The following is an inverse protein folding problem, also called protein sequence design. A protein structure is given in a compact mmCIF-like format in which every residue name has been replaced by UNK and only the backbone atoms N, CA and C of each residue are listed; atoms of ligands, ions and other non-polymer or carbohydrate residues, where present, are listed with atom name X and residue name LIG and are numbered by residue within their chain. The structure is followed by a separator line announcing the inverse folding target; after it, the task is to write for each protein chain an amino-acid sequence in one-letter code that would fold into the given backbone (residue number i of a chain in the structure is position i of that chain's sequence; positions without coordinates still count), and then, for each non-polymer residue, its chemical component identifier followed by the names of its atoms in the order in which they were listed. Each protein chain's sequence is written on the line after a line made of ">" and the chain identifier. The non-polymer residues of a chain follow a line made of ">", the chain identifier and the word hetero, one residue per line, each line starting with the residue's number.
data_IF_131053228624
#
_entry.id   IF_131053228624
#
_cell.length_a   1.000
_cell.length_b   1.000
_cell.length_c   1.000
_cell.angle_alpha   90.00
_cell.angle_beta   90.00
_cell.angle_gamma   90.00
#
_symmetry.space_group_name_H-M   'P 1'
#
loop_
_entity.id
_entity.type
_entity.pdbx_description
1 polymer ?
#
# COMPACT_ATOMS: atom_id res chain seq x y z
N UNK A 1 -0.89 -11.64 40.60
CA UNK A 1 -2.04 -12.18 39.20
C UNK A 1 -2.84 -13.23 39.31
N UNK A 2 -4.31 -12.68 39.84
CA UNK A 2 -5.05 -13.66 39.94
C UNK A 2 -5.27 -15.14 38.92
N UNK A 3 -5.02 -16.33 38.50
CA UNK A 3 -4.82 -16.80 37.62
C UNK A 3 -6.24 -17.66 37.58
N UNK A 4 -7.17 -17.31 36.90
CA UNK A 4 -8.37 -18.36 36.76
C UNK A 4 -8.32 -19.53 36.36
N UNK A 5 -8.90 -20.84 37.11
CA UNK A 5 -9.09 -21.86 36.55
C UNK A 5 -10.29 -22.18 35.65
N UNK A 6 -10.16 -23.47 35.50
CA UNK A 6 -11.39 -23.75 34.95
C UNK A 6 -12.29 -24.10 35.60
N UNK A 7 -12.14 -24.37 36.99
CA UNK A 7 -12.74 -24.66 38.06
C UNK A 7 -13.60 -23.56 38.47
N UNK A 8 -13.20 -22.45 38.36
CA UNK A 8 -13.51 -20.79 38.56
C UNK A 8 -14.43 -20.55 37.87
N UNK A 9 -14.44 -20.91 36.61
CA UNK A 9 -15.92 -20.19 35.47
C UNK A 9 -16.38 -21.71 35.25
N UNK A 10 -16.55 -22.90 35.85
CA UNK A 10 -17.84 -23.81 35.80
C UNK A 10 -18.91 -23.11 36.68
N UNK A 11 -18.36 -22.72 37.79
CA UNK A 11 -19.39 -22.85 39.19
C UNK A 11 -19.94 -20.96 38.59
N UNK A 12 -21.90 -20.97 39.18
CA UNK A 12 -22.63 -19.98 39.09
C UNK A 12 -21.60 -18.92 39.72
N UNK A 13 -21.36 -17.50 39.00
CA UNK A 13 -20.35 -16.56 39.34
C UNK A 13 -20.87 -15.84 40.31
N UNK A 14 -20.30 -15.89 41.71
CA UNK A 14 -20.33 -15.28 42.69
C UNK A 14 -19.69 -13.11 42.50
N UNK A 15 -20.95 -12.43 43.10
CA UNK A 15 -20.50 -11.16 42.55
C UNK A 15 -18.94 -10.07 43.14
N UNK A 16 -18.35 -11.34 44.08
CA UNK A 16 -16.78 -11.28 44.36
C UNK A 16 -15.67 -11.40 42.93
N UNK A 17 -16.45 -12.82 42.27
CA UNK A 17 -15.66 -13.51 41.26
C UNK A 17 -15.50 -12.75 40.33
N UNK A 18 -16.50 -12.13 39.97
CA UNK A 18 -17.12 -11.35 39.05
C UNK A 18 -16.43 -9.67 38.81
N UNK A 19 -16.29 -9.41 39.97
CA UNK A 19 -15.20 -7.55 40.13
C UNK A 19 -13.89 -8.89 40.21
N UNK A 20 -13.23 -9.63 40.44
CA UNK A 20 -12.44 -10.06 40.17
C UNK A 20 -11.98 -10.19 38.65
N UNK A 21 -12.55 -10.86 38.36
CA UNK A 21 -12.64 -11.46 36.62
C UNK A 21 -12.83 -9.95 35.87
N UNK A 22 -13.59 -8.93 36.37
CA UNK A 22 -13.54 -7.63 35.28
C UNK A 22 -12.10 -7.06 35.45
N UNK A 23 -11.74 -7.15 36.64
CA UNK A 23 -10.42 -6.66 36.92
C UNK A 23 -9.42 -6.93 36.42
N UNK A 24 -9.70 -8.52 36.42
CA UNK A 24 -7.98 -9.16 35.21
C UNK A 24 -8.34 -8.81 34.14
N UNK A 25 -9.37 -8.66 33.92
CA UNK A 25 -9.55 -7.97 31.84
C UNK A 25 -9.50 -7.10 32.00
N UNK A 26 -9.53 -6.15 32.43
CA UNK A 26 -9.38 -4.83 32.51
C UNK A 26 -7.65 -4.36 32.46
N UNK A 27 -6.89 -5.33 33.06
CA UNK A 27 -5.24 -5.53 33.51
C UNK A 27 -4.56 -6.10 32.46
N UNK A 28 -5.72 -7.04 31.65
CA UNK A 28 -4.82 -8.07 30.38
C UNK A 28 -5.15 -6.50 29.41
N UNK A 29 -6.02 -5.88 29.27
CA UNK A 29 -6.76 -5.22 27.96
C UNK A 29 -5.20 -4.11 28.14
N UNK A 30 -5.21 -3.48 29.46
CA UNK A 30 -3.99 -2.51 29.65
C UNK A 30 -2.21 -3.25 28.89
N UNK A 31 -2.44 -4.51 29.52
CA UNK A 31 -1.07 -5.19 29.38
C UNK A 31 -0.64 -5.21 27.76
N UNK A 32 -1.90 -5.81 27.34
CA UNK A 32 -1.99 -6.03 25.71
C UNK A 32 -1.56 -3.99 25.02
N UNK A 33 -2.27 -3.51 24.98
CA UNK A 33 -2.12 -1.82 25.41
C UNK A 33 -0.76 -1.35 25.39
N UNK A 34 0.27 -1.95 26.29
CA UNK A 34 1.57 -1.45 26.84
C UNK A 34 2.72 -2.42 26.03
N UNK A 35 1.96 -3.50 25.33
CA UNK A 35 2.84 -4.44 24.67
C UNK A 35 2.91 -3.70 23.40
N UNK A 36 1.59 -3.43 22.70
CA UNK A 36 1.12 -2.66 21.54
C UNK A 36 2.10 -1.46 20.69
N UNK A 37 2.12 -0.79 22.26
CA UNK A 37 2.76 0.25 22.07
C UNK A 37 4.32 0.45 22.07
N UNK A 38 4.54 -0.61 22.78
CA UNK A 38 6.07 -1.07 22.42
C UNK A 38 6.82 -1.83 21.22
N UNK A 39 5.75 -2.44 20.51
CA UNK A 39 5.91 -2.42 19.64
C UNK A 39 5.94 -2.00 18.45
N UNK A 40 5.26 -0.96 18.24
CA UNK A 40 5.16 0.64 17.21
C UNK A 40 6.83 1.34 17.56
N UNK A 41 6.86 1.64 18.56
CA UNK A 41 8.15 1.89 18.58
C UNK A 41 10.01 1.30 18.24
N UNK A 42 9.64 0.01 17.74
CA UNK A 42 10.18 -0.79 17.26
C UNK A 42 10.07 -1.42 15.51
N UNK A 43 9.43 -0.72 15.04
CA UNK A 43 9.16 -0.82 13.39
C UNK A 43 10.16 -0.47 13.14
N UNK A 44 10.79 -1.50 12.77
CA UNK A 44 12.10 -1.13 11.51
C UNK A 44 11.87 -0.81 10.77
N UNK A 45 12.28 0.36 9.62
CA UNK A 45 11.11 0.51 8.22
C UNK A 45 12.70 0.30 7.62
N UNK A 46 12.63 -0.64 6.77
CA UNK A 46 13.71 -1.22 5.61
C UNK A 46 13.56 0.15 4.53
N UNK A 47 14.66 0.00 4.43
CA UNK A 47 15.13 1.02 3.28
C UNK A 47 15.34 0.08 1.80
N UNK A 48 15.49 -1.21 1.66
CA UNK A 48 16.18 -1.49 0.60
C UNK A 48 15.33 -2.20 -0.69
N UNK A 49 13.99 -1.38 -0.20
CA UNK A 49 12.92 -1.36 -1.87
C UNK A 49 11.94 -0.16 -1.22
N UNK A 50 11.73 0.46 -2.33
CA UNK A 50 10.73 1.56 -2.49
C UNK A 50 9.90 1.35 -3.44
N UNK A 51 8.52 1.36 -3.01
CA UNK A 51 7.12 1.67 -3.58
C UNK A 51 6.66 3.00 -4.48
N UNK A 52 6.75 2.85 -5.26
CA UNK A 52 6.04 3.87 -6.39
C UNK A 52 4.77 3.70 -7.42
N UNK A 53 3.67 4.74 -7.44
CA UNK A 53 3.10 4.48 -8.58
C UNK A 53 1.51 5.36 -7.63
N UNK A 54 0.72 5.58 -8.56
CA UNK A 54 -1.09 5.95 -8.29
C UNK A 54 -1.85 4.84 -7.69
N UNK A 55 -1.22 3.73 -7.92
CA UNK A 55 -2.09 2.65 -7.14
C UNK A 55 -1.87 2.73 -5.51
N UNK A 56 -1.05 3.60 -4.92
CA UNK A 56 -0.61 3.42 -3.58
C UNK A 56 -1.23 4.42 -2.93
N UNK A 57 -2.34 5.67 -3.66
CA UNK A 57 -2.65 6.64 -2.89
C UNK A 57 -4.18 6.97 -4.04
N UNK A 58 -4.22 6.28 -5.24
CA UNK A 58 -6.37 5.84 -5.06
C UNK A 58 -6.25 5.40 -6.27
N UNK A 59 -7.49 4.49 -6.41
CA UNK A 59 -7.99 4.20 -7.49
C UNK A 59 -9.65 3.76 -8.10
N UNK A 60 -9.81 2.93 -8.80
CA UNK A 60 -11.68 2.82 -8.78
C UNK A 60 -12.15 1.98 -8.74
N UNK A 61 -13.21 1.52 -8.01
CA UNK A 61 -14.26 0.23 -8.20
C UNK A 61 -13.91 -0.55 -8.91
N UNK A 62 -14.02 -2.00 -8.96
CA UNK A 62 -13.34 -2.37 -10.20
C UNK A 62 -12.56 -2.31 -11.15
N UNK A 63 -11.61 -1.54 -11.31
CA UNK A 63 -10.54 -1.26 -12.26
C UNK A 63 -9.54 -1.52 -11.93
N UNK A 64 -8.78 -2.00 -12.76
CA UNK A 64 -6.96 -2.68 -12.10
C UNK A 64 -6.22 -1.29 -12.08
N UNK A 65 -5.92 -0.92 -10.61
CA UNK A 65 -4.92 -0.31 -9.68
C UNK A 65 -3.73 -0.84 -9.86
N UNK A 66 -2.67 -0.26 -10.35
CA UNK A 66 -1.40 -0.37 -10.18
C UNK A 66 -0.31 0.56 -9.70
N UNK A 67 0.76 -0.21 -9.28
CA UNK A 67 1.89 0.53 -8.75
C UNK A 67 3.07 -0.47 -8.71
N UNK A 68 4.35 -0.30 -8.32
CA UNK A 68 5.36 -0.42 -9.02
C UNK A 68 6.67 -0.60 -7.23
N UNK A 69 6.86 -1.13 -7.44
CA UNK A 69 8.41 -1.79 -6.42
C UNK A 69 9.58 -1.88 -6.70
N UNK A 70 10.70 -0.85 -6.38
CA UNK A 70 11.97 -1.01 -7.20
C UNK A 70 12.72 -1.62 -5.96
N UNK A 71 14.10 -2.11 -6.65
CA UNK A 71 15.04 -2.25 -5.29
C UNK A 71 15.76 -1.06 -5.31
N UNK A 72 16.29 -0.43 -4.21
CA UNK A 72 17.03 0.58 -3.93
C UNK A 72 18.10 0.24 -3.74
N UNK A 73 18.97 -1.03 -3.38
CA UNK A 73 20.07 -1.71 -3.44
C UNK A 73 20.96 -1.56 -4.85
N UNK A 74 22.06 -0.25 -4.22
CA UNK A 74 23.27 -0.17 -5.46
C UNK A 74 24.20 -1.12 -4.38
N UNK A 75 24.24 -2.59 -4.74
CA UNK A 75 25.34 -3.71 -4.39
C UNK A 75 25.69 -3.80 -3.17
N UNK A 76 24.73 -4.75 -2.26
CA UNK A 76 24.85 -5.49 -1.22
C UNK A 76 24.68 -6.56 -1.03
N UNK A 77 25.62 -7.29 -0.44
CA UNK A 77 25.56 -8.46 -0.39
C UNK A 77 24.69 -9.30 0.36
N UNK A 78 23.96 -9.87 -0.57
CA UNK A 78 23.18 -11.66 -0.07
C UNK A 78 21.89 -11.45 0.75
N UNK A 79 21.55 -10.48 1.04
CA UNK A 79 19.96 -10.04 1.65
C UNK A 79 18.62 -9.49 0.98
N UNK A 80 18.85 -10.33 0.16
CA UNK A 80 17.40 -10.34 -0.89
C UNK A 80 16.61 -10.91 -0.43
N UNK A 81 15.45 -10.40 0.21
CA UNK A 81 14.22 -11.71 0.48
C UNK A 81 12.83 -10.80 -0.67
N UNK A 82 12.20 -11.75 -0.12
CA UNK A 82 10.86 -11.89 -0.83
C UNK A 82 10.05 -10.57 0.01
N UNK A 83 9.50 -9.92 -0.95
CA UNK A 83 8.17 -9.11 -0.58
C UNK A 83 7.16 -9.59 -0.02
N UNK A 84 6.38 -9.77 1.12
CA UNK A 84 5.43 -10.46 1.22
C UNK A 84 4.12 -8.99 1.34
N UNK A 85 3.20 -9.18 0.13
CA UNK A 85 2.46 -7.87 0.17
C UNK A 85 0.95 -8.15 0.98
N UNK A 86 0.60 -7.31 2.00
CA UNK A 86 -0.89 -7.15 2.39
C UNK A 86 -1.95 -6.57 2.05
N UNK A 87 -2.96 -6.74 1.22
CA UNK A 87 -3.66 -5.79 1.20
C UNK A 87 -5.32 -5.61 2.26
N UNK A 88 -5.47 -4.70 3.07
CA UNK A 88 -7.13 -5.01 3.76
C UNK A 88 -7.70 -3.65 3.02
N UNK A 89 -8.75 -3.93 2.32
CA UNK A 89 -9.80 -3.05 2.51
C UNK A 89 -10.98 -3.22 2.88
N UNK A 90 -11.70 -2.25 2.87
CA UNK A 90 -13.65 -2.38 3.92
C UNK A 90 -14.57 -3.52 3.78
N UNK A 91 -15.07 -3.70 4.76
CA UNK A 91 -16.21 -4.75 4.81
C UNK A 91 -15.04 -6.03 5.20
N UNK A 92 -13.85 -6.03 5.38
CA UNK A 92 -12.77 -7.21 5.97
C UNK A 92 -12.61 -8.23 4.91
N UNK A 93 -12.31 -7.18 3.15
CA UNK A 93 -11.83 -7.74 2.66
C UNK A 93 -9.98 -8.16 2.53
N UNK A 94 -9.65 -8.61 1.88
CA UNK A 94 -8.44 -9.18 2.63
C UNK A 94 -7.35 -9.57 1.04
N UNK A 95 -6.12 -9.34 0.33
CA UNK A 95 -5.57 -9.89 -0.85
C UNK A 95 -3.98 -10.20 0.58
N UNK A 96 -3.48 -11.07 -0.26
CA UNK A 96 -2.07 -11.58 -0.14
C UNK A 96 -1.31 -11.98 -1.28
N UNK A 97 -0.10 -11.23 -1.77
CA UNK A 97 1.04 -11.65 -2.58
C UNK A 97 2.09 -11.79 -2.19
N UNK A 98 3.43 -12.05 -2.51
CA UNK A 98 4.46 -12.25 -2.57
C UNK A 98 5.50 -12.06 -3.88
N UNK A 99 5.87 -10.94 -4.06
CA UNK A 99 6.78 -10.80 -4.94
C UNK A 99 8.14 -11.58 -4.43
N UNK A 100 8.71 -12.48 -5.41
CA UNK A 100 10.03 -13.01 -5.36
C UNK A 100 11.01 -11.85 -5.32
N UNK A 101 12.33 -11.93 -5.20
CA UNK A 101 13.57 -11.72 -5.36
C UNK A 101 13.55 -11.55 -6.51
N UNK A 102 14.07 -9.96 -7.16
CA UNK A 102 14.11 -9.80 -8.53
C UNK A 102 15.51 -8.54 -8.19
N UNK A 103 16.40 -8.66 -9.36
CA UNK A 103 17.73 -8.13 -9.38
C UNK A 103 17.70 -6.71 -9.68
N UNK A 104 17.80 -5.57 -9.46
CA UNK A 104 18.25 -4.36 -10.49
C UNK A 104 19.03 -4.18 -11.12
N UNK A 105 20.15 -5.37 -11.90
CA UNK A 105 21.80 -5.18 -12.08
C UNK A 105 22.08 -4.33 -13.41
N UNK A 106 20.66 -4.27 -13.72
CA UNK A 106 21.20 -3.32 -15.29
C UNK A 106 20.69 -1.33 -15.46
N UNK A 107 20.78 -1.05 -14.42
CA UNK A 107 20.59 0.71 -14.49
C UNK A 107 21.14 0.73 -12.87
N UNK A 108 22.44 1.75 -13.48
CA UNK A 108 23.35 2.70 -12.60
C UNK A 108 22.71 3.46 -12.91
N UNK A 109 21.86 4.38 -11.95
CA UNK A 109 21.26 5.36 -12.57
C UNK A 109 22.50 6.65 -12.26
N UNK A 110 22.28 7.49 -13.29
CA UNK A 110 23.93 8.55 -13.42
C UNK A 110 23.29 9.40 -12.07
N UNK A 111 24.22 9.46 -11.04
CA UNK A 111 24.46 10.38 -9.73
C UNK A 111 23.96 11.48 -10.19
N UNK A 112 23.12 12.20 -10.48
CA UNK A 112 22.18 13.13 -10.34
C UNK A 112 23.04 14.01 -9.18
N UNK A 113 23.56 14.44 -8.79
CA UNK A 113 24.24 15.47 -8.08
C UNK A 113 23.14 16.80 -7.72
N UNK A 114 21.86 16.34 -6.65
CA UNK A 114 20.81 17.11 -6.59
C UNK A 114 21.11 18.06 -5.88
N UNK A 115 22.60 18.05 -5.36
CA UNK A 115 23.17 19.92 -4.94
C UNK A 115 23.70 21.14 -5.69
N UNK A 116 23.57 21.16 -7.11
CA UNK A 116 24.12 21.77 -7.79
C UNK A 116 23.02 21.83 -9.06
N UNK A 117 21.57 21.49 -8.55
CA UNK A 117 20.24 21.77 -9.34
C UNK A 117 19.60 22.28 -8.33
N UNK A 118 19.74 22.26 -6.91
CA UNK A 118 19.07 22.93 -5.67
C UNK A 118 19.33 24.28 -5.75
N UNK A 119 20.50 24.84 -6.20
CA UNK A 119 21.14 25.97 -6.09
C UNK A 119 20.67 26.51 -7.53
N UNK A 120 20.63 26.02 -8.61
CA UNK A 120 19.71 26.89 -9.65
C UNK A 120 18.40 26.79 -9.73
N UNK A 121 17.66 26.09 -8.58
CA UNK A 121 16.29 26.11 -9.24
C UNK A 121 15.65 26.80 -8.04
N UNK A 122 16.82 27.26 -6.95
CA UNK A 122 16.46 28.26 -6.13
C UNK A 122 16.55 30.00 -6.15
N UNK A 123 17.05 30.05 -7.48
CA UNK A 123 17.74 31.10 -8.39
C UNK A 123 16.62 31.38 -9.34
N UNK A 124 16.24 30.55 -9.49
CA UNK A 124 14.97 30.22 -10.71
C UNK A 124 13.34 30.74 -9.72
N UNK A 125 13.14 30.21 -8.59
CA UNK A 125 12.02 30.40 -7.37
C UNK A 125 11.98 31.47 -6.70
N UNK A 126 13.05 32.64 -7.16
CA UNK A 126 13.47 33.89 -6.11
C UNK A 126 12.29 34.83 -7.40
N UNK A 127 11.22 34.34 -7.32
CA UNK A 127 9.78 35.90 -7.82
C UNK A 127 9.66 36.02 -6.40
N UNK A 128 9.65 37.18 -6.27
CA UNK A 128 8.86 37.85 -5.14
C UNK A 128 7.31 37.64 -4.91
N UNK A 129 6.98 36.30 -4.19
CA UNK A 129 5.49 36.37 -3.20
C UNK A 129 5.73 36.43 -1.85
N UNK A 130 5.36 38.03 -1.72
CA UNK A 130 5.05 38.53 -0.69
C UNK A 130 3.75 37.62 -0.19
N UNK A 131 4.36 36.78 0.82
CA UNK A 131 3.12 35.73 1.52
C UNK A 131 2.71 34.42 1.02
N UNK A 132 3.29 33.59 1.43
CA UNK A 132 1.81 32.54 1.67
C UNK A 132 2.32 32.41 2.85
N UNK A 133 1.23 32.61 3.99
CA UNK A 133 1.12 31.80 5.44
C UNK A 133 0.16 30.79 5.35
N UNK A 134 0.30 29.84 5.72
CA UNK A 134 -0.50 28.57 6.38
C UNK A 134 -2.00 29.10 5.48
N UNK A 135 -2.64 28.12 5.04
CA UNK A 135 -3.77 27.29 4.60
C UNK A 135 -3.68 26.21 3.75
N UNK A 136 -2.41 25.46 4.09
CA UNK A 136 -2.51 24.19 2.91
C UNK A 136 -2.88 23.01 3.83
N UNK A 137 -2.68 22.64 5.15
CA UNK A 137 -2.96 21.77 5.89
C UNK A 137 -3.86 21.92 6.88
N UNK A 138 -4.75 22.51 6.58
CA UNK A 138 -6.13 22.54 7.28
C UNK A 138 -7.36 21.66 7.04
N UNK A 139 -7.21 20.96 5.99
CA UNK A 139 -8.20 20.11 5.45
C UNK A 139 -8.05 19.15 5.24
N UNK A 140 -7.45 18.14 6.22
CA UNK A 140 -6.77 16.43 6.22
C UNK A 140 -7.19 16.53 8.18
N UNK A 141 -9.02 16.46 8.21
CA UNK A 141 -9.26 16.07 9.49
C UNK A 141 -10.58 15.51 8.98
N UNK A 142 -10.52 13.91 8.10
CA UNK A 142 -11.46 13.14 7.86
C UNK A 142 -11.89 12.42 9.29
N UNK A 143 -13.19 12.40 10.04
CA UNK A 143 -13.88 11.70 11.00
C UNK A 143 -13.75 9.95 10.31
N UNK A 144 -12.99 9.03 10.84
CA UNK A 144 -13.07 7.86 11.07
C UNK A 144 -14.44 7.44 11.06
N UNK A 145 -15.09 6.99 9.39
CA UNK A 145 -16.57 6.28 9.79
C UNK A 145 -16.54 5.13 9.76
N UNK A 146 -16.65 4.33 10.88
CA UNK A 146 -16.94 2.64 11.55
C UNK A 146 -18.03 1.96 10.32
N UNK A 147 -17.29 1.54 9.49
CA UNK A 147 -18.56 0.68 8.98
C UNK A 147 -18.65 -0.21 9.28
N UNK A 148 -20.00 -0.51 9.89
CA UNK A 148 -20.41 -1.73 10.59
C UNK A 148 -20.95 -2.67 9.43
N UNK A 149 -20.44 -2.98 8.88
CA UNK A 149 -21.23 -4.82 7.77
C UNK A 149 -20.11 -5.55 8.03
N UNK A 150 -20.60 -6.69 8.93
CA UNK A 150 -19.93 -7.97 8.88
C UNK A 150 -20.08 -8.23 7.04
N UNK A 151 -19.21 -8.55 6.73
CA UNK A 151 -19.68 -9.19 5.38
C UNK A 151 -17.91 -10.10 5.33
N UNK A 152 -18.48 -11.53 5.29
CA UNK A 152 -17.31 -12.58 5.24
C UNK A 152 -16.56 -11.59 4.19
N UNK A 153 -14.86 -11.18 4.08
CA UNK A 153 -14.48 -10.64 3.52
C UNK A 153 -13.91 -11.15 2.53
N UNK A 154 -14.73 -10.57 0.80
CA UNK A 154 -14.23 -11.46 -0.35
C UNK A 154 -12.67 -10.97 -0.32
N UNK A 155 -11.82 -12.25 -1.13
CA UNK A 155 -10.87 -11.67 -1.50
C UNK A 155 -9.77 -10.91 -2.65
N UNK A 156 -9.46 -10.12 -2.40
CA UNK A 156 -8.72 -9.36 -3.37
C UNK A 156 -7.43 -9.83 -4.21
N UNK A 157 -8.23 -10.27 -5.63
CA UNK A 157 -6.86 -10.20 -6.56
C UNK A 157 -5.58 -9.68 -6.38
N UNK A 158 -4.48 -10.44 -6.14
CA UNK A 158 -3.30 -9.28 -6.75
C UNK A 158 -2.22 -10.31 -7.52
N UNK A 159 -2.01 -9.37 -8.71
CA UNK A 159 -1.57 -10.31 -9.67
C UNK A 159 0.21 -9.35 -9.71
N UNK A 160 1.15 -10.14 -10.07
CA UNK A 160 2.70 -9.68 -9.77
C UNK A 160 3.35 -10.06 -10.43
N UNK A 161 3.79 -8.80 -11.31
CA UNK A 161 4.43 -9.15 -12.43
C UNK A 161 6.13 -8.91 -12.39
N UNK A 162 6.94 -9.43 -12.81
CA UNK A 162 8.22 -9.34 -12.83
C UNK A 162 8.64 -7.97 -14.14
N UNK A 163 8.99 -6.85 -13.80
CA UNK A 163 9.83 -6.74 -15.07
C UNK A 163 11.49 -6.58 -14.41
N UNK A 164 12.00 -6.31 -15.32
CA UNK A 164 13.73 -6.52 -15.37
C UNK A 164 14.20 -5.91 -13.89
N UNK A 165 14.17 -4.34 -13.79
CA UNK A 165 14.15 -4.12 -12.80
C UNK A 165 13.30 -3.61 -11.45
N UNK A 166 12.27 -3.60 -11.16
CA UNK A 166 10.86 -3.61 -11.23
C UNK A 166 9.90 -4.68 -10.79
N UNK A 167 9.14 -4.87 -9.74
CA UNK A 167 7.39 -5.46 -10.03
C UNK A 167 6.74 -4.65 -9.99
N UNK A 168 5.95 -4.78 -10.85
CA UNK A 168 4.66 -4.35 -11.25
C UNK A 168 3.74 -5.25 -10.56
N UNK A 169 2.91 -4.21 -9.29
CA UNK A 169 1.93 -5.29 -8.82
C UNK A 169 0.23 -4.58 -8.98
N UNK A 170 -0.48 -5.71 -9.35
CA UNK A 170 -1.36 -4.72 -10.09
C UNK A 170 -2.64 -5.66 -9.09
N UNK A 171 -3.70 -5.05 -8.60
CA UNK A 171 -4.82 -5.61 -7.79
C UNK A 171 -5.93 -4.65 -8.72
N UNK A 172 -7.45 -5.52 -8.30
CA UNK A 172 -8.69 -4.64 -8.95
C UNK A 172 -9.80 -5.08 -7.09
N UNK A 173 -10.21 -3.29 -6.63
CA UNK A 173 -10.29 -3.71 -5.69
C UNK A 173 -11.93 -3.27 -5.91
N UNK A 174 -12.86 -4.83 -4.78
CA UNK A 174 -14.36 -4.78 -5.30
C UNK A 174 -14.98 -3.68 -4.78
N UNK A 175 -14.52 -2.94 -3.45
CA UNK A 175 -15.34 -1.99 -2.68
C UNK A 175 -14.86 -0.61 -2.78
N UNK A 176 -15.51 0.08 -3.14
CA UNK A 176 -15.00 1.67 -3.10
C UNK A 176 -14.80 2.07 -1.04
N UNK A 177 -13.62 2.75 -1.01
CA UNK A 177 -13.53 3.10 0.46
C UNK A 177 -12.34 3.63 0.68
N UNK A 178 -11.78 2.90 2.08
CA UNK A 178 -9.92 3.48 2.04
C UNK A 178 -9.46 1.57 2.21
N UNK A 179 -8.74 1.79 1.65
CA UNK A 179 -7.71 -0.10 1.65
C UNK A 179 -6.40 0.89 2.27
N UNK A 180 -5.74 -0.22 3.23
CA UNK A 180 -4.55 -0.21 3.94
C UNK A 180 -3.60 -1.32 2.75
N UNK A 181 -2.67 -0.71 2.51
CA UNK A 181 -2.00 -1.87 2.11
C UNK A 181 0.08 -1.55 2.74
N UNK A 182 -0.04 -2.75 3.42
CA UNK A 182 1.22 -3.63 3.84
C UNK A 182 1.82 -3.79 3.45
N UNK A 183 3.41 -3.66 3.21
CA UNK A 183 4.66 -4.21 2.57
C UNK A 183 5.44 -4.91 3.32
N UNK A 184 6.47 -5.88 3.59
CA UNK A 184 7.02 -6.82 4.59
C UNK A 184 8.34 -7.09 3.58
N UNK A 185 9.11 -7.22 4.20
CA UNK A 185 10.56 -7.05 3.61
C UNK A 185 11.62 -7.55 4.87
N UNK A 186 12.31 -8.72 4.80
CA UNK A 186 13.03 -9.46 5.91
C UNK A 186 12.40 -8.93 7.43
N UNK A 187 11.41 -9.31 7.24
CA UNK A 187 10.24 -8.96 8.98
C UNK A 187 10.19 -7.05 9.17
N UNK A 188 10.69 -5.90 8.36
CA UNK A 188 10.43 -5.09 8.36
C UNK A 188 9.46 -4.61 7.47
N UNK A 189 8.75 -3.34 7.71
CA UNK A 189 8.00 -2.47 6.67
C UNK A 189 9.02 -2.10 5.51
N UNK A 190 8.41 -1.78 4.59
CA UNK A 190 9.28 -1.11 3.49
C UNK A 190 8.80 0.45 3.90
N UNK A 191 9.50 1.42 3.40
CA UNK A 191 9.40 2.78 3.42
C UNK A 191 8.14 3.23 2.43
N UNK A 192 7.48 3.76 3.74
CA UNK A 192 6.36 4.23 3.26
C UNK A 192 5.24 3.64 3.64
N UNK A 193 5.34 2.66 4.24
CA UNK A 193 3.88 1.87 4.15
C UNK A 193 3.71 2.24 5.96
N UNK A 194 2.49 2.22 6.42
CA UNK A 194 1.25 1.56 5.89
C UNK A 194 0.99 2.61 4.71
N UNK A 195 0.38 2.39 3.48
CA UNK A 195 -0.10 3.24 2.65
C UNK A 195 -1.70 3.25 2.32
N UNK A 196 -2.15 4.34 2.51
CA UNK A 196 -3.76 4.50 2.59
C UNK A 196 -4.09 4.78 1.44
N UNK A 197 -4.95 3.83 0.44
CA UNK A 197 -5.34 4.29 -0.93
C UNK A 197 -6.81 4.85 -0.85
N UNK A 198 -7.92 5.48 -1.53
CA UNK A 198 -8.62 5.91 -1.95
C UNK A 198 -9.17 5.43 -3.12
N UNK A 199 -9.98 4.62 -3.04
CA UNK A 199 -10.91 4.08 -3.83
C UNK A 199 -12.34 4.01 -4.12
N UNK A 200 -12.43 5.34 -5.07
CA UNK A 200 -13.86 5.56 -5.54
C UNK A 200 -14.80 5.27 -5.88
N UNK A 201 -16.06 5.14 -6.04
CA UNK A 201 -16.55 4.51 -6.81
C UNK A 201 -16.93 4.68 -8.21
N UNK A 202 -17.31 3.58 -8.76
CA UNK A 202 -16.62 3.38 -10.32
C UNK A 202 -18.26 3.79 -11.04
N UNK A 203 -18.46 5.39 -11.55
CA UNK A 203 -19.37 5.99 -12.52
C UNK A 203 -19.54 5.36 -13.73
N UNK A 204 -18.64 4.65 -14.05
CA UNK A 204 -18.59 4.14 -15.62
C UNK A 204 -19.06 2.37 -15.77
N UNK A 205 -19.18 1.79 -14.30
CA UNK A 205 -20.10 0.67 -14.84
C UNK A 205 -19.56 -0.42 -15.44
N UNK A 206 -17.75 0.06 -16.33
CA UNK A 206 -17.00 -1.15 -16.63
C UNK A 206 -16.26 -1.71 -15.25
N UNK A 207 -16.34 -3.04 -15.26
CA UNK A 207 -15.80 -4.22 -14.42
C UNK A 207 -14.73 -4.21 -15.42
N UNK A 208 -13.53 -4.19 -15.00
CA UNK A 208 -12.44 -4.85 -15.15
C UNK A 208 -11.77 -6.77 -14.68
N UNK A 209 -11.45 -7.47 -15.69
CA UNK A 209 -10.46 -8.73 -14.84
C UNK A 209 -9.22 -9.05 -15.36
N UNK A 210 -8.81 -9.86 -14.54
CA UNK A 210 -7.37 -10.46 -14.78
C UNK A 210 -7.70 -11.22 -16.36
N UNK A 211 -8.13 -12.19 -16.61
CA UNK A 211 -8.39 -12.96 -17.85
C UNK A 211 -8.68 -12.43 -18.96
N UNK A 212 -8.80 -11.02 -19.31
CA UNK A 212 -8.78 -10.27 -20.68
C UNK A 212 -7.33 -10.00 -21.61
N UNK A 213 -6.40 -10.35 -20.69
CA UNK A 213 -4.87 -9.88 -21.70
C UNK A 213 -4.39 -10.71 -22.39
N UNK A 214 -4.93 -12.21 -22.49
CA UNK A 214 -4.92 -12.90 -24.02
C UNK A 214 -5.32 -12.46 -24.72
N UNK A 215 -5.74 -11.72 -25.08
CA UNK A 215 -6.44 -11.49 -26.83
C UNK A 215 -6.47 -9.85 -27.27
N UNK A 216 -4.81 -9.42 -27.16
CA UNK A 216 -4.45 -7.83 -27.98
C UNK A 216 -3.49 -9.04 -28.42
N UNK A 217 -3.37 -9.44 -29.79
CA UNK A 217 -2.21 -8.83 -30.71
C UNK A 217 -3.43 -9.14 -31.57
N UNK A 218 -3.26 -8.09 -32.42
CA UNK A 218 -3.36 -7.86 -33.66
C UNK A 218 -3.75 -6.04 -33.54
N UNK A 219 -2.60 -4.91 -33.59
CA UNK A 219 -3.13 -3.79 -34.04
C UNK A 219 -3.10 -3.31 -35.59
N UNK A 220 -3.97 -3.24 -36.58
CA UNK A 220 -4.19 -3.38 -37.51
C UNK A 220 -3.44 -2.55 -37.95
N UNK A 221 -2.53 -2.05 -38.55
CA UNK A 221 -1.51 -1.57 -39.42
C UNK A 221 -2.17 -0.40 -40.42
N UNK A 222 -1.85 0.83 -39.70
CA UNK A 222 -2.11 2.31 -40.44
C UNK A 222 -1.85 2.12 -42.10
N UNK A 223 -2.65 2.42 -43.02
CA UNK A 223 -2.46 2.18 -44.10
C UNK A 223 -1.98 3.64 -44.88
N UNK A 224 -0.53 3.55 -44.86
CA UNK A 224 -0.07 4.98 -45.69
C UNK A 224 -0.76 5.09 -47.06
N UNK A 225 -1.25 5.79 -47.28
CA UNK A 225 -1.79 6.71 -48.55
C UNK A 225 -0.58 7.29 -49.27
N UNK A 226 -0.79 6.75 -50.37
CA UNK A 226 0.49 6.71 -51.40
C UNK A 226 0.06 8.37 -51.78
N UNK A 227 0.89 9.33 -51.84
CA UNK A 227 0.35 11.02 -52.40
C UNK A 227 0.76 10.56 -53.97
N UNK A 228 0.29 11.22 -54.93
CA UNK A 228 0.28 11.45 -55.92
C UNK A 228 1.12 12.55 -56.15
N UNK A 229 2.17 12.65 -57.09
CA UNK A 229 3.05 13.38 -57.75
C UNK A 229 2.81 13.04 -59.23
N UNK A 230 2.04 13.86 -60.14
CA UNK A 230 2.22 14.28 -61.39
C UNK A 230 3.17 15.20 -61.65
N UNK A 231 3.81 15.02 -62.49
CA UNK A 231 4.73 15.73 -63.31
C UNK A 231 4.57 15.38 -64.55
N UNK A 232 3.73 16.91 -65.34
CA UNK A 232 4.26 16.79 -66.86
C UNK A 232 5.27 17.61 -66.88
#
# INVERSE_FOLDING_TARGET
>A
MEVFTESDLSVNLTVILERNFLHYLDELQESIIKQTEKNELTKSISNYYIARGMGLYSGEQHKKTVFYVYSNIKNTNGVNSNIIIHIRGPYGTYGKAVIPKFHSDLFTIPEINVTSESLMTRKLLQKNCKDPRNNFLKSFSLPFMQYKKKHMGDNIVIDVTLEDDRAKVTYIPNNYGIYEINMIANGELIRGCPFNVHILNNTSGVEENFENLRKVEEIPCIKKKKGYLQNN
#
